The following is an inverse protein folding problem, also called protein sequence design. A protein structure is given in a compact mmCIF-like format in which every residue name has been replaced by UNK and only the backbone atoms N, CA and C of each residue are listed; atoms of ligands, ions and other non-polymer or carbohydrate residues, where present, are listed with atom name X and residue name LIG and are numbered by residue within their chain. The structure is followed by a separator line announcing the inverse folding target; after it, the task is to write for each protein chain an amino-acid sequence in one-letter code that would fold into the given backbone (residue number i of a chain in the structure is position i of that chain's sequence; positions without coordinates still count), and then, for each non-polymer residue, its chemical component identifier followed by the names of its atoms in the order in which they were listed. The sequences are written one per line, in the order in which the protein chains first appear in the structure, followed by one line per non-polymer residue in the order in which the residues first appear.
data_IF_467281119766
#
_entry.id   IF_467281119766
#
_cell.length_a   1.000
_cell.length_b   1.000
_cell.length_c   1.000
_cell.angle_alpha   90.00
_cell.angle_beta   90.00
_cell.angle_gamma   90.00
#
_symmetry.space_group_name_H-M   'P 1'
#
loop_
_entity.id
_entity.type
_entity.pdbx_description
1 polymer ?
#
# COMPACT_ATOMS: atom_id res chain seq x y z
N UNK A 1 -9.50 5.20 -6.17
CA UNK A 1 -9.71 5.24 -4.72
C UNK A 1 -8.43 6.57 -4.59
N UNK A 2 -9.01 7.54 -4.14
CA UNK A 2 -8.44 8.95 -3.41
C UNK A 2 -7.55 8.67 -2.34
N UNK A 3 -7.44 7.73 -0.92
CA UNK A 3 -6.64 7.32 -0.29
C UNK A 3 -5.34 6.48 -0.43
N UNK A 4 -5.28 6.39 -1.22
CA UNK A 4 -4.01 5.70 -1.84
C UNK A 4 -2.88 6.25 -2.76
N UNK A 5 -1.50 6.18 -2.66
CA UNK A 5 -0.81 7.18 -3.88
C UNK A 5 -0.78 6.66 -4.96
N UNK A 6 -0.47 7.04 -6.27
CA UNK A 6 -0.50 7.30 -7.36
C UNK A 6 1.04 6.73 -7.67
N UNK A 7 1.86 5.88 -8.38
CA UNK A 7 3.03 5.50 -8.83
C UNK A 7 3.54 6.11 -10.04
N UNK A 8 4.47 7.08 -10.19
CA UNK A 8 4.70 7.53 -11.42
C UNK A 8 6.53 7.05 -11.14
N UNK A 9 6.39 5.74 -12.52
CA UNK A 9 7.95 5.00 -12.08
C UNK A 9 8.35 5.91 -13.37
N UNK A 10 9.98 5.92 -12.24
CA UNK A 10 11.01 6.31 -13.86
C UNK A 10 11.98 5.14 -13.42
N UNK A 11 13.05 4.91 -14.65
CA UNK A 11 14.04 4.09 -14.92
C UNK A 11 15.22 4.96 -15.21
N UNK A 12 16.13 4.52 -14.35
CA UNK A 12 17.77 5.22 -14.53
C UNK A 12 18.79 4.03 -14.69
N UNK A 13 19.32 4.19 -16.16
CA UNK A 13 20.35 3.57 -16.51
C UNK A 13 21.66 3.89 -15.70
N UNK A 14 22.65 2.97 -15.19
CA UNK A 14 23.83 3.06 -14.92
C UNK A 14 24.86 2.37 -15.92
N UNK A 15 26.33 3.12 -16.05
CA UNK A 15 27.05 2.45 -16.76
C UNK A 15 28.85 2.49 -15.73
N UNK A 16 29.67 1.39 -15.49
CA UNK A 16 30.80 1.86 -15.49
C UNK A 16 32.10 2.42 -16.78
N UNK A 17 32.46 3.26 -16.43
CA UNK A 17 33.44 3.68 -17.57
C UNK A 17 34.53 3.00 -18.44
N UNK A 18 34.69 1.52 -17.60
CA UNK A 18 35.33 1.04 -18.35
C UNK A 18 34.35 0.18 -19.50
N UNK A 19 32.94 0.16 -19.53
CA UNK A 19 32.20 -0.51 -20.52
C UNK A 19 31.75 0.44 -21.59
N UNK A 20 31.24 -0.23 -22.55
CA UNK A 20 30.55 0.69 -23.39
C UNK A 20 28.91 1.27 -22.86
N UNK A 21 28.74 2.55 -23.09
CA UNK A 21 27.40 3.13 -22.07
C UNK A 21 26.97 3.31 -23.49
N UNK A 22 26.93 2.73 -24.56
CA UNK A 22 25.61 2.62 -25.37
C UNK A 22 24.91 1.47 -25.20
N UNK A 23 25.62 0.12 -24.59
CA UNK A 23 24.98 -1.22 -24.23
C UNK A 23 23.86 -0.79 -23.26
N UNK A 24 24.07 -0.13 -22.03
CA UNK A 24 23.46 0.44 -20.55
C UNK A 24 22.40 0.91 -21.13
N UNK A 25 22.50 2.04 -22.45
CA UNK A 25 21.64 2.79 -23.42
C UNK A 25 20.45 2.40 -23.58
N UNK A 26 21.01 1.20 -24.95
CA UNK A 26 20.38 0.24 -25.72
C UNK A 26 19.40 -0.60 -24.82
N UNK A 27 20.27 -1.20 -23.87
CA UNK A 27 19.49 -2.46 -23.42
C UNK A 27 17.52 -1.42 -21.90
N UNK A 28 18.50 -0.46 -21.43
CA UNK A 28 17.28 0.64 -21.16
C UNK A 28 16.65 0.76 -21.55
N UNK A 29 16.64 1.40 -22.99
CA UNK A 29 15.67 1.68 -24.26
C UNK A 29 14.70 0.02 -24.47
N UNK A 30 15.19 -0.83 -24.30
CA UNK A 30 14.59 -1.84 -24.60
C UNK A 30 13.24 -2.29 -23.61
N UNK A 31 14.53 -2.70 -22.39
CA UNK A 31 13.60 -2.23 -20.94
C UNK A 31 12.00 -1.23 -21.17
N UNK A 32 11.83 -0.11 -21.31
CA UNK A 32 10.89 0.83 -21.18
C UNK A 32 10.13 0.02 -22.48
N UNK A 33 10.78 -0.20 -23.89
CA UNK A 33 9.50 -0.38 -24.69
C UNK A 33 8.96 -1.72 -24.24
N UNK A 34 9.45 -2.78 -23.49
CA UNK A 34 8.50 -3.79 -22.72
C UNK A 34 7.73 -3.29 -21.69
N UNK A 35 8.09 -2.44 -21.07
CA UNK A 35 7.31 -2.31 -20.04
C UNK A 35 6.13 -1.53 -21.04
N UNK A 36 6.22 -0.50 -21.87
CA UNK A 36 5.20 0.51 -22.67
C UNK A 36 4.11 -1.20 -23.39
N UNK A 37 4.39 -2.03 -23.49
CA UNK A 37 4.01 -3.21 -24.59
C UNK A 37 2.68 -3.92 -23.29
N UNK A 38 3.72 -4.07 -21.90
CA UNK A 38 2.87 -4.38 -20.48
C UNK A 38 1.53 -3.31 -20.21
N UNK A 39 1.82 -1.89 -20.88
CA UNK A 39 0.85 -1.00 -20.44
C UNK A 39 1.34 -0.23 -19.36
N UNK A 40 2.69 -0.46 -18.59
CA UNK A 40 3.22 -0.02 -17.68
C UNK A 40 4.00 1.59 -18.13
N UNK A 41 3.64 2.59 -17.98
CA UNK A 41 4.05 4.32 -18.11
C UNK A 41 5.28 4.32 -17.47
N UNK A 42 6.58 4.29 -18.00
CA UNK A 42 7.82 4.72 -17.38
C UNK A 42 8.50 5.82 -18.00
N UNK A 43 9.18 6.74 -17.13
CA UNK A 43 9.63 7.34 -17.24
C UNK A 43 11.37 7.21 -17.57
N UNK A 44 11.90 7.35 -18.71
CA UNK A 44 12.71 6.83 -18.91
C UNK A 44 14.41 8.34 -19.23
N UNK A 45 14.84 8.20 -18.19
CA UNK A 45 15.84 9.59 -17.32
C UNK A 45 16.71 9.11 -18.75
N UNK A 46 17.35 10.50 -19.43
CA UNK A 46 18.11 10.65 -20.53
C UNK A 46 19.90 10.61 -19.99
N UNK A 47 19.63 10.75 -18.75
CA UNK A 47 21.44 10.75 -17.80
C UNK A 47 21.55 9.13 -17.87
N UNK A 48 22.67 8.64 -18.47
CA UNK A 48 23.31 7.37 -17.66
C UNK A 48 24.13 7.97 -16.58
N UNK A 49 24.20 6.75 -15.34
CA UNK A 49 24.95 7.77 -14.72
C UNK A 49 26.51 7.14 -14.95
N UNK A 50 27.30 7.33 -14.88
CA UNK A 50 28.83 7.03 -14.73
C UNK A 50 29.76 7.21 -13.59
N UNK A 51 29.21 8.54 -12.86
CA UNK A 51 29.94 9.01 -12.01
C UNK A 51 28.57 9.84 -10.94
N UNK A 52 29.48 10.46 -9.34
CA UNK A 52 28.47 10.93 -8.64
C UNK A 52 27.81 12.76 -9.19
N UNK A 53 28.20 13.04 -10.34
CA UNK A 53 27.52 14.27 -10.78
C UNK A 53 26.91 13.71 -11.83
N UNK A 54 26.69 12.89 -12.52
CA UNK A 54 25.72 12.40 -13.85
C UNK A 54 24.66 11.36 -12.63
N UNK A 55 24.91 11.14 -11.24
CA UNK A 55 23.47 10.92 -10.42
C UNK A 55 22.82 11.68 -9.64
N UNK A 56 23.62 13.18 -9.55
CA UNK A 56 22.76 14.14 -8.59
C UNK A 56 21.76 14.55 -9.93
N UNK A 57 22.93 14.35 -11.08
CA UNK A 57 21.65 14.75 -12.00
C UNK A 57 20.64 14.04 -13.01
N UNK A 58 20.76 12.93 -12.57
CA UNK A 58 19.69 11.82 -12.91
C UNK A 58 18.15 11.90 -12.05
N UNK A 59 18.84 12.21 -10.79
CA UNK A 59 18.02 12.37 -9.73
C UNK A 59 17.08 13.47 -9.62
N UNK A 60 17.64 14.93 -9.99
CA UNK A 60 17.19 15.88 -10.63
C UNK A 60 16.08 16.04 -11.52
N UNK A 61 16.77 15.13 -12.40
CA UNK A 61 15.65 15.08 -13.89
C UNK A 61 14.35 13.84 -13.60
N UNK A 62 14.87 12.95 -13.04
CA UNK A 62 13.52 11.89 -13.01
C UNK A 62 12.64 12.56 -11.79
N UNK A 63 13.11 13.71 -10.79
CA UNK A 63 12.50 14.63 -9.45
C UNK A 63 11.47 15.46 -10.43
N UNK A 64 12.23 16.41 -11.25
CA UNK A 64 11.47 17.09 -12.10
C UNK A 64 10.12 16.69 -12.93
N UNK A 65 10.61 15.34 -13.39
CA UNK A 65 9.83 14.78 -14.16
C UNK A 65 8.47 14.25 -13.15
N UNK A 66 8.63 14.45 -11.77
CA UNK A 66 7.73 13.91 -11.01
C UNK A 66 7.67 12.58 -10.37
N UNK A 67 8.06 12.20 -10.89
CA UNK A 67 8.38 10.29 -10.39
C UNK A 67 8.59 10.01 -8.95
N UNK A 68 7.94 9.27 -8.65
CA UNK A 68 8.05 9.01 -7.11
C UNK A 68 8.24 7.58 -6.64
N UNK A 69 8.94 6.59 -7.79
CA UNK A 69 9.19 5.55 -7.84
C UNK A 69 10.47 5.12 -8.70
N UNK A 70 11.59 4.67 -8.44
CA UNK A 70 12.86 4.66 -9.41
C UNK A 70 13.14 2.92 -9.48
N UNK A 71 13.83 2.56 -10.78
CA UNK A 71 13.75 1.61 -11.24
C UNK A 71 15.29 1.57 -11.68
N UNK A 72 16.72 1.29 -10.82
CA UNK A 72 17.99 1.47 -11.11
C UNK A 72 18.33 0.35 -11.87
N UNK A 73 18.60 1.18 -13.23
CA UNK A 73 18.87 -0.66 -14.11
C UNK A 73 20.42 -0.78 -14.08
N UNK A 74 20.74 -1.92 -13.95
CA UNK A 74 22.46 -1.81 -14.31
C UNK A 74 22.74 -2.50 -15.91
N UNK A 75 22.40 -1.66 -16.82
CA UNK A 75 22.88 -2.34 -18.32
C UNK A 75 24.31 -2.62 -18.48
N UNK A 76 25.05 -2.25 -17.64
CA UNK A 76 26.54 -3.36 -17.81
C UNK A 76 27.10 -3.48 -15.97
N UNK A 77 28.35 -3.53 -15.59
CA UNK A 77 28.82 -4.05 -14.69
C UNK A 77 28.27 -2.24 -13.52
N UNK A 78 28.36 -1.30 -13.45
CA UNK A 78 27.70 0.27 -13.11
C UNK A 78 28.92 0.37 -12.09
N UNK A 79 28.54 1.97 -11.87
CA UNK A 79 29.64 2.80 -11.08
C UNK A 79 29.08 1.90 -9.46
N UNK A 80 29.60 1.40 -8.34
CA UNK A 80 29.14 1.05 -6.77
C UNK A 80 28.74 2.38 -6.25
N UNK A 81 29.54 3.25 -5.99
CA UNK A 81 28.92 4.42 -5.11
C UNK A 81 28.01 5.12 -5.99
N UNK A 82 27.83 5.52 -7.10
CA UNK A 82 26.98 6.71 -7.43
C UNK A 82 25.46 6.02 -7.27
N UNK A 83 25.24 4.56 -8.02
CA UNK A 83 24.25 3.80 -8.12
C UNK A 83 23.40 3.69 -7.11
N UNK A 84 24.10 3.39 -6.45
CA UNK A 84 23.65 3.15 -4.72
C UNK A 84 23.23 4.67 -3.73
N UNK A 85 24.15 5.34 -4.29
CA UNK A 85 23.75 6.79 -3.61
C UNK A 85 22.40 7.33 -4.51
N UNK A 86 22.14 7.11 -5.68
CA UNK A 86 20.47 7.14 -6.07
C UNK A 86 19.77 6.85 -4.98
N UNK A 87 19.63 5.86 -4.00
CA UNK A 87 18.56 5.46 -2.82
C UNK A 87 18.83 6.01 -1.62
N UNK A 88 19.92 7.02 -1.55
CA UNK A 88 20.12 8.35 -0.46
C UNK A 88 19.62 9.06 -0.57
N UNK A 89 19.62 9.80 -2.34
CA UNK A 89 19.18 10.62 -2.64
C UNK A 89 18.03 11.68 -3.74
N UNK A 90 17.61 10.21 -4.00
CA UNK A 90 15.96 10.06 -4.44
C UNK A 90 15.06 10.30 -3.01
N UNK A 91 14.25 10.87 -3.08
CA UNK A 91 13.10 10.69 -2.14
C UNK A 91 11.86 9.68 -2.25
N UNK A 92 12.13 8.15 -2.86
CA UNK A 92 11.04 7.11 -2.75
C UNK A 92 11.34 6.48 -2.63
N UNK A 93 11.11 5.08 -3.16
CA UNK A 93 11.53 3.36 -3.27
C UNK A 93 12.45 3.43 -4.16
N UNK A 94 13.15 2.80 -4.20
CA UNK A 94 14.28 2.14 -5.46
C UNK A 94 13.82 1.04 -5.38
N UNK A 95 14.06 0.45 -6.69
CA UNK A 95 13.95 -0.79 -7.08
C UNK A 95 15.74 -1.03 -7.84
N UNK A 96 16.56 -2.28 -7.65
CA UNK A 96 17.68 -2.07 -8.08
C UNK A 96 17.95 -3.79 -8.75
N UNK A 97 17.90 -3.75 -10.27
CA UNK A 97 17.89 -4.85 -11.15
C UNK A 97 18.84 -4.66 -12.26
N UNK A 98 19.28 -5.59 -13.29
CA UNK A 98 20.76 -5.51 -13.62
C UNK A 98 20.23 -6.29 -15.19
N UNK A 99 20.65 -6.23 -15.89
CA UNK A 99 20.55 -6.77 -17.67
C UNK A 99 21.32 -8.73 -17.66
N UNK A 100 20.47 -9.21 -17.91
CA UNK A 100 21.27 -10.27 -18.39
C UNK A 100 21.87 -10.65 -19.51
N UNK A 101 22.82 -11.29 -19.66
CA UNK A 101 23.71 -11.55 -20.89
C UNK A 101 23.30 -12.15 -21.99
N UNK A 102 23.05 -11.49 -23.64
CA UNK A 102 22.31 -12.24 -24.36
C UNK A 102 23.44 -13.91 -25.17
N UNK A 103 22.92 -14.88 -25.54
CA UNK A 103 23.40 -15.31 -26.36
C UNK A 103 24.71 -15.08 -27.69
N UNK A 104 26.09 -15.57 -27.01
CA UNK A 104 26.78 -15.00 -27.83
C UNK A 104 27.86 -13.61 -27.43
N UNK A 105 27.18 -12.95 -26.69
CA UNK A 105 27.89 -11.71 -26.16
C UNK A 105 29.08 -11.73 -25.12
N UNK A 106 29.28 -13.51 -24.74
CA UNK A 106 30.13 -13.03 -23.51
C UNK A 106 32.25 -12.66 -23.79
N UNK A 107 32.32 -12.53 -24.96
CA UNK A 107 33.26 -12.00 -25.90
C UNK A 107 33.06 -10.44 -25.96
N UNK A 108 32.38 -10.20 -27.30
CA UNK A 108 31.88 -8.69 -27.83
C UNK A 108 30.81 -8.08 -27.34
N UNK A 109 30.13 -7.97 -26.63
CA UNK A 109 29.32 -7.26 -26.15
C UNK A 109 28.99 -7.35 -24.32
N UNK A 110 29.91 -8.11 -23.45
CA UNK A 110 29.56 -8.49 -22.24
C UNK A 110 29.39 -7.13 -21.37
N UNK A 111 28.49 -7.17 -20.34
CA UNK A 111 28.26 -6.01 -19.43
C UNK A 111 28.75 -6.07 -18.24
N UNK A 112 29.03 -7.69 -17.49
CA UNK A 112 29.01 -8.17 -16.62
C UNK A 112 28.32 -7.64 -15.48
N UNK A 113 27.49 -7.35 -15.85
CA UNK A 113 26.00 -6.68 -15.02
C UNK A 113 25.21 -7.56 -13.71
N UNK A 114 25.47 -8.87 -13.95
CA UNK A 114 25.39 -10.01 -12.78
C UNK A 114 26.10 -8.97 -11.63
N UNK A 115 27.81 -9.59 -12.14
CA UNK A 115 28.87 -9.22 -11.05
C UNK A 115 28.18 -7.68 -11.00
N UNK A 116 27.85 -6.71 -11.24
CA UNK A 116 27.50 -5.34 -11.14
C UNK A 116 26.55 -5.06 -9.67
N UNK A 117 25.63 -6.51 -9.97
CA UNK A 117 24.14 -6.34 -8.97
C UNK A 117 24.83 -6.92 -7.80
N UNK A 118 25.85 -7.93 -7.84
CA UNK A 118 26.32 -8.21 -6.39
C UNK A 118 26.84 -7.36 -5.64
N UNK A 119 27.89 -6.70 -6.30
CA UNK A 119 28.55 -5.34 -5.54
C UNK A 119 27.51 -4.17 -5.60
N UNK A 120 26.46 -4.37 -6.04
CA UNK A 120 25.09 -3.10 -5.97
C UNK A 120 24.80 -3.33 -4.79
N UNK A 121 24.27 -4.83 -4.43
CA UNK A 121 23.67 -5.29 -2.86
C UNK A 121 24.55 -5.34 -1.62
N UNK A 122 25.34 -5.67 -2.41
CA UNK A 122 26.82 -5.50 -1.11
C UNK A 122 26.99 -3.76 -0.26
N UNK A 123 27.38 -3.12 -1.70
CA UNK A 123 27.33 -1.46 -1.34
C UNK A 123 25.77 -1.26 -0.70
N UNK A 124 25.05 -1.30 -0.96
CA UNK A 124 23.87 -0.70 -0.32
C UNK A 124 23.16 -1.10 1.07
N UNK A 125 24.13 -2.55 1.10
CA UNK A 125 23.78 -3.15 2.76
C UNK A 125 24.93 -2.46 3.68
N UNK A 126 26.43 -2.18 3.10
CA UNK A 126 27.36 -1.76 3.71
C UNK A 126 27.20 0.25 4.10
N UNK A 127 26.71 0.39 3.21
CA UNK A 127 26.11 1.65 3.56
C UNK A 127 24.48 1.89 4.49
N UNK A 128 24.16 1.20 4.88
CA UNK A 128 22.54 1.16 5.11
C UNK A 128 21.68 1.54 4.86
N UNK A 129 21.78 1.65 3.21
CA UNK A 129 20.78 2.28 2.11
C UNK A 129 19.92 1.03 1.91
N UNK A 130 18.85 1.18 1.43
CA UNK A 130 17.48 0.43 1.51
C UNK A 130 16.78 0.68 0.16
N UNK A 131 17.09 -0.65 -0.35
CA UNK A 131 16.45 -0.43 -1.88
C UNK A 131 15.95 -1.88 -2.12
N UNK A 132 14.80 -2.19 -2.71
CA UNK A 132 14.46 -3.22 -3.04
C UNK A 132 15.23 -4.00 -4.05
N UNK A 133 15.61 -5.46 -3.67
CA UNK A 133 15.98 -6.06 -4.98
C UNK A 133 15.17 -7.81 -5.37
N UNK A 134 14.62 -7.52 -5.98
CA UNK A 134 13.60 -8.98 -6.35
C UNK A 134 14.57 -10.05 -6.10
N UNK A 135 14.05 -11.43 -6.11
CA UNK A 135 14.39 -12.54 -5.49
C UNK A 135 15.80 -12.76 -6.43
N UNK A 136 15.14 -12.70 -7.59
CA UNK A 136 16.68 -12.70 -8.82
C UNK A 136 16.45 -11.83 -9.88
N UNK A 137 17.43 -10.75 -9.49
CA UNK A 137 17.25 -9.05 -10.13
C UNK A 137 17.81 -8.86 -11.40
N UNK A 138 18.20 -10.40 -12.26
CA UNK A 138 18.65 -10.10 -13.73
C UNK A 138 17.80 -10.75 -14.60
N UNK A 139 18.12 -10.23 -16.21
CA UNK A 139 17.04 -10.65 -16.69
C UNK A 139 17.37 -9.84 -18.11
N UNK A 140 16.46 -10.60 -18.92
CA UNK A 140 16.13 -9.42 -19.99
C UNK A 140 15.62 -8.52 -20.14
N UNK A 141 15.12 -7.86 -21.54
CA UNK A 141 13.76 -7.04 -21.18
C UNK A 141 12.80 -7.20 -20.89
N UNK A 142 11.88 -8.04 -21.32
CA UNK A 142 10.50 -8.28 -20.94
C UNK A 142 10.61 -8.74 -19.02
N UNK A 143 11.53 -9.74 -18.89
CA UNK A 143 11.59 -10.04 -17.52
C UNK A 143 11.93 -8.90 -16.71
N UNK A 144 12.88 -7.88 -16.78
CA UNK A 144 13.00 -6.75 -16.18
C UNK A 144 11.45 -5.83 -16.34
N UNK A 145 10.80 -5.84 -17.28
CA UNK A 145 10.09 -4.94 -17.22
C UNK A 145 8.60 -5.97 -16.62
N UNK A 146 8.63 -7.22 -16.42
CA UNK A 146 7.48 -7.96 -15.58
C UNK A 146 7.89 -7.68 -13.90
N UNK A 147 9.09 -7.74 -13.65
CA UNK A 147 9.63 -7.43 -12.40
C UNK A 147 9.19 -5.47 -12.12
N UNK A 148 9.48 -4.80 -12.84
CA UNK A 148 9.20 -3.27 -12.73
C UNK A 148 6.88 -3.36 -12.79
N UNK A 149 6.72 -3.92 -13.16
CA UNK A 149 4.77 -4.41 -12.94
C UNK A 149 4.80 -4.56 -11.37
N UNK A 150 5.73 -5.88 -11.36
CA UNK A 150 5.38 -6.08 -9.87
C UNK A 150 5.52 -5.40 -8.80
N UNK A 151 6.70 -4.17 -9.26
CA UNK A 151 7.44 -3.19 -8.22
C UNK A 151 6.36 -2.17 -8.05
N UNK A 152 5.56 -1.84 -8.57
CA UNK A 152 4.11 -0.77 -8.88
C UNK A 152 4.20 -0.55 -7.53
N UNK A 153 2.95 -2.04 -7.11
CA UNK A 153 2.41 -2.06 -6.10
C UNK A 153 3.20 -2.31 -4.88
N UNK A 154 3.89 -2.57 -4.56
CA UNK A 154 5.09 -2.70 -3.45
C UNK A 154 5.56 -0.74 -3.57
N UNK A 155 6.21 -0.24 -4.34
CA UNK A 155 6.20 1.22 -3.83
C UNK A 155 4.92 1.80 -3.63
N UNK A 156 3.83 1.49 -4.37
CA UNK A 156 2.62 2.07 -4.06
C UNK A 156 2.40 1.60 -2.23
N UNK A 157 2.57 0.95 -1.54
CA UNK A 157 2.66 0.54 -0.05
C UNK A 157 3.58 1.75 0.55
N UNK A 158 5.39 1.64 -0.11
CA UNK A 158 6.26 1.97 0.72
C UNK A 158 5.93 3.86 0.47
N UNK A 159 5.50 4.46 -0.49
CA UNK A 159 4.61 5.30 -0.54
C UNK A 159 3.68 5.89 0.55
N UNK A 160 2.42 5.08 0.38
CA UNK A 160 1.50 5.44 1.54
C UNK A 160 2.04 5.15 2.56
N UNK A 161 2.74 3.82 3.47
CA UNK A 161 3.00 4.01 4.53
C UNK A 161 3.67 5.16 5.05
N UNK A 162 4.53 6.04 4.58
CA UNK A 162 5.56 7.22 4.61
C UNK A 162 4.73 8.41 4.35
N UNK A 163 3.25 8.41 4.06
CA UNK A 163 2.10 9.32 4.34
C UNK A 163 0.73 8.98 4.84
N UNK A 164 1.35 7.72 6.15
CA UNK A 164 0.35 7.79 6.51
C UNK A 164 -0.07 8.23 7.92
N UNK A 165 -1.25 8.75 8.44
CA UNK A 165 -1.92 8.95 9.60
C UNK A 165 -2.45 7.31 9.69
N UNK A 166 -2.37 6.92 11.12
CA UNK A 166 -4.08 6.58 11.90
C UNK A 166 -4.41 7.05 13.37
N UNK A 167 -5.61 7.02 12.80
CA UNK A 167 -6.02 8.56 14.00
C UNK A 167 -7.22 7.34 14.50
N UNK A 168 -6.95 7.06 16.19
CA UNK A 168 -7.31 6.21 16.87
C UNK A 168 -8.30 7.01 17.54
N UNK A 169 -10.04 5.86 18.23
CA UNK A 169 -10.71 6.58 19.02
C UNK A 169 -10.71 5.41 20.45
N UNK A 170 -9.90 5.30 21.08
CA UNK A 170 -9.61 4.22 22.02
C UNK A 170 -9.32 4.50 23.92
N UNK A 171 -9.23 4.22 24.47
CA UNK A 171 -8.60 2.65 24.41
C UNK A 171 -9.14 1.60 23.88
N UNK A 172 -8.69 0.30 23.20
CA UNK A 172 -8.73 -0.75 22.88
C UNK A 172 -10.07 -1.07 23.95
N UNK A 173 -11.19 -2.25 23.98
CA UNK A 173 -11.80 -2.27 24.85
C UNK A 173 -11.55 -3.58 26.02
N UNK A 174 -11.83 -2.93 27.15
CA UNK A 174 -11.16 -3.64 28.17
C UNK A 174 -9.82 -4.38 28.43
N UNK A 175 -9.72 -5.68 28.29
CA UNK A 175 -8.78 -6.09 28.67
C UNK A 175 -8.40 -6.83 26.77
N UNK A 176 -8.83 -6.64 26.19
CA UNK A 176 -8.87 -7.21 24.51
C UNK A 176 -7.07 -6.81 23.84
N UNK A 177 -6.44 -7.56 24.62
CA UNK A 177 -4.84 -7.66 24.79
C UNK A 177 -4.39 -7.65 23.09
N UNK A 178 -5.23 -8.61 22.14
CA UNK A 178 -5.12 -8.92 21.08
C UNK A 178 -5.19 -8.23 20.01
N UNK A 179 -5.50 -6.89 20.51
CA UNK A 179 -5.40 -5.08 20.07
C UNK A 179 -4.53 -4.16 20.27
N UNK A 180 -3.50 -4.85 21.09
CA UNK A 180 -2.54 -4.29 21.80
C UNK A 180 -0.53 -3.65 20.60
N UNK A 181 -1.02 -2.21 20.24
CA UNK A 181 -0.41 -2.52 19.43
C UNK A 181 1.15 -1.45 19.71
N UNK A 182 2.43 -1.66 19.64
CA UNK A 182 3.15 -1.57 19.84
C UNK A 182 3.68 -0.13 18.83
N UNK A 183 3.26 1.16 19.17
CA UNK A 183 3.07 1.92 18.16
C UNK A 183 4.93 2.47 17.74
N UNK A 184 5.82 2.31 18.68
CA UNK A 184 7.46 2.71 18.11
C UNK A 184 7.56 2.90 16.83
N UNK A 185 7.71 1.49 16.49
CA UNK A 185 8.04 0.58 15.10
C UNK A 185 7.43 1.38 13.85
N UNK A 186 5.99 2.09 14.26
CA UNK A 186 5.53 2.63 13.17
C UNK A 186 5.92 3.52 12.51
N UNK A 187 6.90 4.77 13.80
CA UNK A 187 7.46 5.41 13.43
C UNK A 187 8.59 5.10 12.48
N UNK A 188 9.25 4.53 12.46
CA UNK A 188 10.10 4.31 11.82
C UNK A 188 9.71 3.61 10.22
N UNK A 189 8.75 2.86 10.31
CA UNK A 189 7.98 2.94 8.93
C UNK A 189 7.39 4.96 8.20
N UNK A 190 7.65 5.65 9.48
CA UNK A 190 7.25 6.54 8.56
C UNK A 190 5.62 7.17 8.95
N UNK A 191 4.75 6.51 9.45
CA UNK A 191 3.35 6.17 9.99
C UNK A 191 3.23 7.48 10.82
N UNK A 192 2.44 8.11 11.17
CA UNK A 192 1.58 8.93 12.14
C UNK A 192 0.77 8.27 12.94
N UNK A 193 0.68 8.28 14.25
CA UNK A 193 -0.52 8.07 15.40
C UNK A 193 -0.98 8.94 16.15
N UNK A 194 -2.26 9.32 15.90
CA UNK A 194 -3.30 10.37 16.43
C UNK A 194 -4.23 9.21 17.74
N UNK A 195 -4.12 9.80 18.72
CA UNK A 195 -4.55 8.61 20.21
C UNK A 195 -5.60 9.96 20.28
N UNK A 196 -6.80 9.58 20.38
CA UNK A 196 -8.40 10.21 20.85
C UNK A 196 -8.88 9.37 21.41
N UNK A 197 -9.72 10.26 22.68
CA UNK A 197 -10.68 8.78 23.49
C UNK A 197 -11.91 9.16 22.43
N UNK A 198 -13.03 8.33 23.22
CA UNK A 198 -14.15 7.83 22.38
C UNK A 198 -15.15 9.40 22.47
N UNK A 199 -14.49 9.96 23.91
CA UNK A 199 -15.28 11.53 24.50
C UNK A 199 -15.10 12.30 23.43
N UNK A 200 -13.85 12.26 22.98
CA UNK A 200 -13.36 13.54 21.87
C UNK A 200 -14.17 13.30 20.57
N UNK A 201 -14.15 12.06 20.42
CA UNK A 201 -15.24 11.69 19.21
C UNK A 201 -16.73 12.24 19.31
N UNK A 202 -17.27 11.74 20.23
CA UNK A 202 -19.00 12.08 20.82
C UNK A 202 -18.50 13.48 20.72
N UNK A 203 -17.95 14.28 21.53
CA UNK A 203 -18.47 15.61 21.70
C UNK A 203 -18.04 16.39 19.78
N UNK A 204 -17.56 15.93 19.07
CA UNK A 204 -17.24 16.21 17.54
C UNK A 204 -18.69 15.94 17.03
N UNK A 205 -18.89 14.51 17.07
CA UNK A 205 -20.36 14.23 16.52
C UNK A 205 -21.58 14.89 16.99
N UNK A 206 -21.78 15.32 18.61
CA UNK A 206 -22.59 16.30 18.69
C UNK A 206 -22.70 17.59 17.99
N UNK A 207 -21.33 18.19 18.02
CA UNK A 207 -21.09 19.36 16.72
C UNK A 207 -21.72 18.93 15.41
N UNK A 208 -21.81 17.88 14.86
CA UNK A 208 -22.46 18.00 13.42
C UNK A 208 -24.07 17.19 13.71
N UNK A 209 -24.68 17.65 14.92
CA UNK A 209 -26.21 17.41 14.82
C UNK A 209 -27.12 17.97 13.71
N UNK A 210 -26.43 19.47 13.33
CA UNK A 210 -27.22 20.09 12.26
C UNK A 210 -26.90 20.31 11.22
N UNK A 211 -25.78 19.78 10.93
CA UNK A 211 -25.02 19.88 9.50
C UNK A 211 -25.73 19.75 8.51
N UNK A 212 -25.57 21.00 7.23
CA UNK A 212 -26.60 20.84 6.32
C UNK A 212 -26.12 19.65 5.63
N UNK A 213 -25.30 18.56 5.25
CA UNK A 213 -24.76 17.51 4.41
C UNK A 213 -25.69 16.11 4.65
N UNK A 214 -26.24 16.08 6.01
CA UNK A 214 -26.64 14.87 6.43
C UNK A 214 -27.87 14.40 5.82
N UNK A 215 -28.62 15.22 4.75
CA UNK A 215 -30.01 14.82 3.67
C UNK A 215 -29.00 13.96 2.91
N UNK A 216 -28.22 14.36 2.23
CA UNK A 216 -27.63 13.97 0.90
C UNK A 216 -26.94 12.07 1.31
N UNK A 217 -26.41 12.58 2.56
CA UNK A 217 -25.77 11.20 3.18
C UNK A 217 -26.75 9.90 3.27
N UNK A 218 -28.10 10.42 3.85
CA UNK A 218 -28.75 9.98 4.18
C UNK A 218 -29.74 9.00 2.92
N UNK A 219 -29.72 9.79 1.49
CA UNK A 219 -29.99 10.16 0.28
C UNK A 219 -29.54 8.53 -0.06
N UNK A 220 -28.13 8.62 -0.48
CA UNK A 220 -26.93 7.89 -0.28
C UNK A 220 -27.26 6.00 0.24
N UNK A 221 -27.52 6.38 1.52
CA UNK A 221 -27.04 5.26 2.41
C UNK A 221 -28.23 4.62 1.67
N UNK A 222 -29.80 5.31 2.01
CA UNK A 222 -31.03 4.60 1.31
C UNK A 222 -30.99 3.78 0.16
N UNK A 223 -29.90 4.48 -0.73
CA UNK A 223 -29.78 3.96 -1.71
C UNK A 223 -29.16 2.40 -1.78
N UNK A 224 -27.94 2.67 -1.15
CA UNK A 224 -27.06 1.48 -0.99
C UNK A 224 -27.74 0.49 -0.64
N UNK A 225 -28.76 0.71 0.87
CA UNK A 225 -29.68 -0.16 1.36
C UNK A 225 -30.88 -0.77 0.60
N UNK A 226 -31.41 -0.39 -0.50
CA UNK A 226 -32.09 -0.80 -1.36
C UNK A 226 -33.57 -0.96 -0.54
N UNK A 227 -35.01 -0.95 -1.14
CA UNK A 227 -36.16 -1.17 -1.02
C UNK A 227 -36.55 -2.15 0.38
N UNK A 228 -36.82 -1.72 1.37
CA UNK A 228 -37.23 -2.48 1.98
C UNK A 228 -36.83 -2.10 3.39
N UNK A 229 -35.57 -1.86 3.02
CA UNK A 229 -34.78 -1.58 4.85
C UNK A 229 -33.87 -0.12 5.41
N UNK A 230 -35.67 0.36 5.19
CA UNK A 230 -34.90 1.97 5.70
C UNK A 230 -35.59 2.34 7.29
N UNK A 231 -34.16 2.96 8.27
CA UNK A 231 -34.39 3.45 9.25
C UNK A 231 -34.20 4.57 9.40
N UNK A 232 -35.21 6.10 9.24
CA UNK A 232 -34.88 6.85 8.82
C UNK A 232 -34.13 7.67 10.12
N UNK A 233 -34.51 7.15 11.17
CA UNK A 233 -34.06 8.17 12.51
C UNK A 233 -32.53 7.40 12.50
N UNK A 234 -32.31 5.99 12.24
CA UNK A 234 -31.22 5.62 12.51
C UNK A 234 -29.89 6.01 11.05
N UNK A 235 -30.61 6.07 9.96
CA UNK A 235 -29.82 6.76 9.12
C UNK A 235 -29.21 8.19 9.29
N UNK A 236 -30.35 8.91 9.82
CA UNK A 236 -29.66 10.13 9.94
C UNK A 236 -28.54 10.36 10.89
N UNK A 237 -28.50 9.81 12.05
CA UNK A 237 -27.60 9.56 13.32
C UNK A 237 -25.96 9.13 12.70
N UNK A 238 -26.12 8.16 11.88
CA UNK A 238 -25.04 6.90 10.52
C UNK A 238 -24.35 8.46 9.92
N UNK A 239 -25.13 9.12 8.88
CA UNK A 239 -24.97 10.18 8.74
C UNK A 239 -24.08 11.19 8.71
N UNK A 240 -24.88 11.29 10.11
CA UNK A 240 -23.79 12.05 10.82
C UNK A 240 -22.68 11.81 11.27
N UNK A 241 -22.32 10.66 11.70
CA UNK A 241 -20.89 9.97 12.27
C UNK A 241 -20.41 10.04 11.12
N UNK A 242 -20.87 9.45 9.72
CA UNK A 242 -19.80 9.35 8.22
C UNK A 242 -19.24 11.03 8.51
N UNK A 243 -20.16 11.98 8.63
CA UNK A 243 -19.43 13.08 8.62
C UNK A 243 -18.81 13.66 9.42
N UNK A 244 -19.10 13.11 10.88
CA UNK A 244 -17.47 13.44 11.76
C UNK A 244 -16.50 13.10 11.38
N UNK A 245 -16.22 11.61 10.78
CA UNK A 245 -14.79 11.11 10.62
C UNK A 245 -14.43 11.38 9.22
N UNK A 246 -15.48 11.72 8.53
CA UNK A 246 -14.61 12.42 7.32
C UNK A 246 -13.81 13.65 7.44
N UNK A 247 -14.29 14.85 8.13
CA UNK A 247 -14.42 16.02 8.56
C UNK A 247 -12.50 15.96 9.52
N UNK A 248 -13.42 14.66 10.37
CA UNK A 248 -11.88 14.87 11.52
C UNK A 248 -10.82 13.89 10.70
N UNK A 249 -10.71 13.32 9.40
CA UNK A 249 -9.51 12.67 8.54
C UNK A 249 -8.92 13.89 7.99
N UNK A 250 -10.05 14.87 7.81
CA UNK A 250 -9.28 16.24 6.47
C UNK A 250 -8.79 17.10 7.27
N UNK A 251 -9.26 17.42 8.60
CA UNK A 251 -8.41 18.23 9.89
C UNK A 251 -7.38 17.74 10.27
N UNK A 252 -7.69 16.33 10.61
CA UNK A 252 -6.68 16.33 11.57
C UNK A 252 -5.28 15.48 10.96
N UNK A 253 -5.40 14.94 9.00
CA UNK A 253 -4.23 14.77 9.01
C UNK A 253 -2.88 15.03 8.62
N UNK A 254 -2.65 16.49 8.97
CA UNK A 254 -1.97 17.21 9.32
C UNK A 254 -0.88 17.27 8.21
N UNK A 255 0.43 16.83 8.24
CA UNK A 255 1.26 17.03 7.10
C UNK A 255 1.51 15.55 5.75
N UNK A 256 0.31 14.99 6.53
CA UNK A 256 0.00 13.12 6.43
C UNK A 256 -0.83 13.28 4.80
N UNK A 257 -0.72 12.44 3.79
CA UNK A 257 -1.72 12.32 2.82
C UNK A 257 -3.17 11.35 3.24
N UNK A 258 -2.99 10.69 3.57
CA UNK A 258 -3.92 9.48 3.58
C UNK A 258 -3.96 8.73 5.31
N UNK A 259 -5.03 8.36 5.49
CA UNK A 259 -5.38 8.64 6.91
C UNK A 259 -6.17 6.85 6.74
N UNK A 260 -6.24 6.06 7.97
CA UNK A 260 -6.60 5.06 8.43
C UNK A 260 -7.39 5.45 10.07
N UNK A 261 -8.70 4.68 10.52
CA UNK A 261 -9.19 5.30 11.56
C UNK A 261 -9.26 3.38 12.23
N UNK A 262 -9.01 3.54 13.58
CA UNK A 262 -9.21 2.38 14.61
C UNK A 262 -10.26 2.98 15.54
N UNK A 263 -11.42 2.30 15.74
CA UNK A 263 -12.44 2.90 16.37
C UNK A 263 -12.68 1.61 17.61
N UNK A 264 -13.85 1.70 17.79
CA UNK A 264 -14.91 0.51 18.88
C UNK A 264 -16.09 0.35 18.48
N UNK A 265 -16.58 -0.33 18.77
CA UNK A 265 -18.50 -0.76 18.42
C UNK A 265 -18.86 -1.31 20.17
N UNK A 266 -17.69 -1.29 20.96
CA UNK A 266 -18.38 -1.98 22.22
C UNK A 266 -17.54 -1.84 23.26
N UNK A 267 -17.85 -1.03 24.52
CA UNK A 267 -18.93 -1.40 25.26
C UNK A 267 -19.65 -0.50 25.19
N UNK A 268 -19.22 1.12 25.30
CA UNK A 268 -19.99 2.43 25.59
C UNK A 268 -21.00 2.80 23.97
N UNK A 269 -20.40 2.46 22.87
CA UNK A 269 -20.21 3.32 21.63
C UNK A 269 -21.78 2.80 21.74
N UNK A 270 -22.87 2.25 21.36
CA UNK A 270 -23.90 1.92 21.12
C UNK A 270 -24.89 2.49 21.88
N UNK A 271 -24.67 2.35 23.35
CA UNK A 271 -25.77 3.39 24.71
C UNK A 271 -25.27 4.81 24.68
N UNK A 272 -24.25 5.42 23.63
CA UNK A 272 -23.91 7.30 23.76
C UNK A 272 -24.07 7.40 22.37
N UNK A 273 -24.03 6.24 21.39
CA UNK A 273 -24.39 7.05 19.83
C UNK A 273 -25.83 6.57 19.58
N UNK A 274 -26.28 5.94 19.73
CA UNK A 274 -27.60 4.70 19.71
C UNK A 274 -27.48 3.89 18.60
N UNK A 275 -26.51 3.65 17.80
CA UNK A 275 -26.34 2.84 16.80
C UNK A 275 -24.84 2.03 17.18
N UNK A 276 -24.68 0.48 16.61
CA UNK A 276 -23.09 0.22 15.72
C UNK A 276 -22.26 1.16 14.87
N UNK A 277 -21.21 1.40 14.90
CA UNK A 277 -20.46 2.30 13.82
C UNK A 277 -19.90 1.32 12.52
N UNK A 278 -20.61 -0.11 12.88
CA UNK A 278 -20.19 -0.96 11.41
C UNK A 278 -20.78 -0.43 10.25
N UNK A 279 -21.66 -0.54 9.73
CA UNK A 279 -21.95 0.03 8.99
C UNK A 279 -21.24 1.28 7.94
N UNK A 280 -21.29 2.91 9.12
CA UNK A 280 -20.98 4.00 8.75
C UNK A 280 -19.03 3.06 8.24
N UNK A 281 -18.48 2.30 9.22
CA UNK A 281 -16.76 1.62 8.65
C UNK A 281 -16.59 1.25 7.54
N UNK A 282 -18.00 0.44 7.38
CA UNK A 282 -17.68 -0.30 6.24
C UNK A 282 -18.19 0.63 4.73
N UNK A 283 -18.67 1.38 5.04
CA UNK A 283 -19.05 2.75 3.60
C UNK A 283 -17.60 3.45 3.95
N UNK A 284 -17.24 3.72 4.82
CA UNK A 284 -15.72 4.18 4.96
C UNK A 284 -14.91 3.23 3.98
N UNK A 285 -14.22 2.20 4.26
CA UNK A 285 -13.65 0.83 3.65
C UNK A 285 -14.27 0.83 2.13
N UNK A 286 -15.46 0.98 1.74
CA UNK A 286 -15.73 1.14 0.34
C UNK A 286 -15.01 2.33 -0.24
N UNK A 287 -14.52 3.56 0.20
CA UNK A 287 -14.39 4.77 -0.08
C UNK A 287 -12.90 4.83 -0.03
N UNK A 288 -12.04 3.63 0.55
CA UNK A 288 -10.74 3.21 0.67
C UNK A 288 -10.09 3.98 2.19
N UNK A 289 -11.10 4.16 2.84
CA UNK A 289 -10.88 4.88 4.25
C UNK A 289 -10.43 3.50 5.22
N UNK A 290 -9.45 3.02 5.59
CA UNK A 290 -9.82 1.29 6.38
C UNK A 290 -10.21 2.31 7.92
N UNK A 291 -11.06 1.14 8.29
CA UNK A 291 -11.63 1.91 9.75
C UNK A 291 -11.46 0.29 10.50
N UNK A 292 -10.57 -0.21 11.19
CA UNK A 292 -10.19 -1.03 11.98
C UNK A 292 -11.17 -0.78 13.41
N UNK A 293 -11.80 -1.85 13.80
CA UNK A 293 -12.40 -2.27 15.30
C UNK A 293 -11.90 -2.28 16.63
N UNK A 294 -12.35 -2.50 17.35
CA UNK A 294 -11.51 -2.79 18.67
C UNK A 294 -9.91 -2.22 18.58
N UNK A 295 -10.09 -0.65 18.43
CA UNK A 295 -8.82 0.33 18.08
C UNK A 295 -7.50 -0.53 17.65
N UNK A 296 -7.76 -1.25 16.86
CA UNK A 296 -6.64 -2.20 16.27
C UNK A 296 -5.80 -1.66 14.90
N UNK A 297 -5.04 -0.91 15.47
CA UNK A 297 -3.83 -0.36 14.95
C UNK A 297 -3.18 -0.89 13.65
N UNK A 298 -2.60 -2.29 14.24
CA UNK A 298 -2.14 -3.00 13.06
C UNK A 298 -3.16 -3.86 11.85
N UNK A 299 -4.20 -3.88 12.44
CA UNK A 299 -5.54 -3.97 11.13
C UNK A 299 -5.38 -3.00 10.56
N UNK A 300 -6.21 -1.64 11.07
CA UNK A 300 -5.87 -0.74 10.33
C UNK A 300 -4.99 -0.48 9.45
N UNK A 301 -3.82 -0.61 9.88
CA UNK A 301 -2.38 -0.56 8.80
C UNK A 301 -2.45 -2.08 8.03
N UNK A 302 -2.97 -3.43 8.36
CA UNK A 302 -2.86 -4.43 7.16
C UNK A 302 -3.87 -4.07 6.13
N UNK A 303 -4.77 -3.18 6.61
CA UNK A 303 -5.98 -3.09 5.49
C UNK A 303 -5.54 -2.17 4.61
N UNK A 304 -4.89 -1.00 4.96
CA UNK A 304 -4.08 0.00 4.67
C UNK A 304 -3.00 -0.44 3.24
N UNK A 305 -2.62 -1.06 3.88
CA UNK A 305 -1.21 -2.28 2.58
C UNK A 305 -1.56 -3.06 1.43
N UNK A 306 -2.62 -3.52 2.51
CA UNK A 306 -3.73 -4.27 1.36
C UNK A 306 -4.30 -3.88 0.55
N UNK A 307 -5.14 -2.63 0.18
CA UNK A 307 -5.18 -1.64 -0.54
C UNK A 307 -4.52 -0.86 -1.32
N UNK A 308 -3.00 -0.50 -1.00
CA UNK A 308 -2.30 0.20 -1.51
C UNK A 308 -1.47 -1.37 -2.75
N UNK A 309 -1.48 -2.50 -1.98
CA UNK A 309 -0.88 -3.48 -2.90
C UNK A 309 -2.10 -4.01 -4.26
N UNK A 310 -3.28 -3.98 -3.25
CA UNK A 310 -4.42 -4.75 -4.87
C UNK A 310 -4.86 -3.37 -5.46
N UNK A 311 -4.42 -2.29 -5.24
CA UNK A 311 -5.40 -1.13 -5.80
C UNK A 311 -7.03 -0.98 -6.01
N UNK A 312 -7.35 -1.94 -5.18
CA UNK A 312 -9.06 -2.15 -4.57
C UNK A 312 -8.96 -2.15 -2.95
N UNK A 313 -9.89 -2.79 -2.75
CA UNK A 313 -10.48 -2.15 -1.32
C UNK A 313 -10.63 -3.41 -0.79
N UNK A 314 -9.89 -4.02 0.35
CA UNK A 314 -9.77 -5.10 1.31
C UNK A 314 -10.86 -5.77 2.19
N UNK A 315 -10.32 -6.37 3.06
CA UNK A 315 -11.87 -6.88 3.99
C UNK A 315 -10.40 -7.44 4.87
N UNK A 316 -10.73 -7.04 6.66
CA UNK A 316 -9.96 -7.76 7.83
C UNK A 316 -10.94 -8.56 8.31
N UNK A 317 -10.78 -9.43 8.17
CA UNK A 317 -11.60 -10.83 9.35
C UNK A 317 -10.45 -11.41 10.61
N UNK A 318 -11.55 -11.50 11.36
CA UNK A 318 -11.35 -12.09 12.55
C UNK A 318 -11.59 -13.56 12.29
N UNK A 319 -10.51 -14.74 13.17
CA UNK A 319 -10.76 -16.04 12.40
C UNK A 319 -11.93 -16.65 13.69
N UNK A 320 -12.73 -16.18 13.35
CA UNK A 320 -14.24 -16.38 14.27
C UNK A 320 -14.64 -17.75 15.09
N UNK A 321 -14.23 -18.89 14.05
CA UNK A 321 -14.82 -20.15 14.38
C UNK A 321 -14.01 -21.46 13.66
N UNK A 322 -13.97 -22.47 13.71
CA UNK A 322 -13.72 -23.82 12.94
C UNK A 322 -15.30 -23.86 12.25
N UNK A 323 -14.30 -24.35 11.64
CA UNK A 323 -15.72 -25.14 10.36
C UNK A 323 -16.05 -26.06 10.78
N UNK A 324 -17.55 -26.19 10.94
CA UNK A 324 -18.03 -27.69 10.60
C UNK A 324 -17.84 -28.54 10.52
N UNK A 325 -17.40 -29.95 10.55
CA UNK A 325 -17.35 -31.04 10.25
C UNK A 325 -18.51 -31.38 8.80
N UNK A 326 -19.66 -31.31 8.99
CA UNK A 326 -20.45 -31.15 8.30
C UNK A 326 -20.19 -30.23 6.50
N UNK A 327 -20.00 -29.20 7.53
CA UNK A 327 -19.78 -27.81 6.23
C UNK A 327 -18.58 -28.77 5.66
N UNK A 328 -17.69 -28.94 5.92
CA UNK A 328 -16.53 -29.45 5.52
C UNK A 328 -16.42 -30.52 4.18
N UNK A 329 -17.51 -31.57 4.92
CA UNK A 329 -17.95 -32.98 4.19
C UNK A 329 -18.47 -32.52 2.79
N UNK A 330 -19.02 -31.19 2.87
CA UNK A 330 -20.01 -31.14 1.84
C UNK A 330 -19.42 -30.17 0.86
N UNK A 331 -18.77 -28.75 1.47
CA UNK A 331 -18.18 -27.59 0.48
C UNK A 331 -16.78 -27.67 0.52
N UNK A 332 -15.92 -28.75 1.15
CA UNK A 332 -14.19 -28.83 0.72
C UNK A 332 -13.88 -29.63 0.37
N UNK A 333 -13.85 -31.06 1.01
CA UNK A 333 -13.51 -32.12 1.13
C UNK A 333 -13.58 -32.82 -0.59
N UNK A 334 -12.12 -32.74 -0.85
CA UNK A 334 -12.33 -33.27 -2.35
C UNK A 334 -12.97 -32.26 -3.79
N UNK A 335 -13.33 -30.78 -3.09
CA UNK A 335 -13.53 -30.13 -3.85
C UNK A 335 -12.91 -28.90 -4.76
N UNK A 336 -11.54 -28.94 -4.52
CA UNK A 336 -10.19 -28.41 -4.39
C UNK A 336 -9.10 -29.34 -4.93
N UNK A 337 -8.36 -28.64 -6.06
CA UNK A 337 -7.07 -29.39 -6.06
C UNK A 337 -5.94 -30.00 -5.31
N UNK A 338 -6.03 -29.05 -3.83
CA UNK A 338 -5.17 -29.33 -3.12
C UNK A 338 -5.98 -29.92 -1.53
N UNK A 339 -5.82 -30.98 -1.28
CA UNK A 339 -6.32 -32.14 -0.36
C UNK A 339 -6.88 -30.98 1.22
N UNK A 340 -7.37 -30.09 1.26
CA UNK A 340 -7.40 -29.77 2.67
C UNK A 340 -8.10 -30.45 3.53
N UNK A 341 -7.18 -30.51 4.94
CA UNK A 341 -8.20 -31.05 6.08
C UNK A 341 -9.32 -30.31 6.61
N UNK A 342 -9.71 -30.72 7.74
CA UNK A 342 -10.57 -30.29 8.53
C UNK A 342 -9.72 -28.92 9.44
N UNK A 343 -8.42 -29.15 9.62
CA UNK A 343 -7.19 -28.42 10.52
C UNK A 343 -6.74 -27.64 9.67
N UNK A 344 -6.99 -27.53 8.41
CA UNK A 344 -6.77 -26.48 7.29
C UNK A 344 -7.40 -25.54 7.42
N UNK A 345 -8.85 -25.59 7.60
CA UNK A 345 -9.95 -24.27 7.44
C UNK A 345 -10.33 -23.34 8.94
N UNK A 346 -11.03 -22.97 8.35
CA UNK A 346 -11.47 -21.56 9.58
C UNK A 346 -12.66 -20.82 9.01
N UNK A 347 -13.37 -20.40 9.69
CA UNK A 347 -14.36 -19.69 9.50
C UNK A 347 -14.13 -18.33 9.85
N UNK A 348 -13.94 -16.81 8.88
CA UNK A 348 -13.83 -15.70 9.17
C UNK A 348 -14.98 -14.59 8.70
N UNK A 349 -14.84 -14.08 9.50
CA UNK A 349 -15.95 -12.99 9.58
C UNK A 349 -15.78 -11.58 10.21
N UNK A 350 -15.89 -10.30 10.01
CA UNK A 350 -15.97 -9.15 10.67
C UNK A 350 -17.35 -8.13 9.96
N UNK A 351 -17.73 -7.76 11.17
CA UNK A 351 -19.15 -6.88 10.94
C UNK A 351 -18.91 -5.42 10.67
N UNK A 352 -17.94 -4.77 11.32
CA UNK A 352 -17.47 -3.71 10.17
C UNK A 352 -16.10 -3.27 9.34
N UNK A 353 -15.42 -4.13 9.20
CA UNK A 353 -13.91 -3.90 8.29
C UNK A 353 -14.49 -4.80 7.06
N UNK A 354 -15.71 -5.13 6.84
CA UNK A 354 -16.01 -5.46 5.36
C UNK A 354 -16.32 -4.20 4.41
N UNK A 355 -15.65 -3.95 4.10
CA UNK A 355 -16.54 -2.67 2.77
C UNK A 355 -17.80 -3.31 2.10
N UNK A 356 -18.63 -2.37 2.31
CA UNK A 356 -20.28 -2.46 1.58
C UNK A 356 -20.61 -2.81 0.66
N UNK A 357 -19.35 -2.32 -0.63
CA UNK A 357 -19.07 -3.40 -2.19
C UNK A 357 -18.75 -4.66 -2.13
N UNK A 358 -17.61 -5.23 -1.27
CA UNK A 358 -17.76 -6.72 -1.25
C UNK A 358 -18.71 -7.62 -0.85
N UNK A 359 -19.56 -7.36 0.14
CA UNK A 359 -21.24 -7.69 0.37
C UNK A 359 -21.82 -8.28 -0.83
N UNK A 360 -22.41 -9.65 -0.68
CA UNK A 360 -23.18 -9.95 -1.50
C UNK A 360 -24.54 -9.31 -1.24
N UNK A 361 -25.25 -9.03 -2.09
CA UNK A 361 -26.83 -8.69 -2.57
C UNK A 361 -27.43 -9.53 -2.13
#
# INVERSE_FOLDING_TARGET
MTNIPEVKLGIVAVSRDCFPIELSQSRRAAVTAACAQKGLEVYEAKTTVENEKDMLKAVEEVTAAGCNALTVFLGNFGPETPETLIAKYFDGPCMFVAAAEGDGDLINGRGDAYCGMLNCSYNLGMRGLKGYIPEYPVGDAQEIADKMVEFVPIARAVIGLKNLKIITFGPRPQDFFACNAPIQGLYDLGIEIEENSELDLLVSYKEHADDPRIPDVCADMAKEMGEGKYYPDMLSRMAQFELTLLDWAENHKGSRKYVAFADKCWPAFPSQFGFEPCYVNSRLATRGIPVACEVDIYGALSEYIGMCISGDTVTLLDINNSVPASMYEAQIKGKFDYDYKLTDTFMGFHCGNTPSCKLCA
#
